data_IF_536424526452
#
_entry.id   IF_536424526452
#
_cell.length_a   1.000
_cell.length_b   1.000
_cell.length_c   1.000
_cell.angle_alpha   90.00
_cell.angle_beta   90.00
_cell.angle_gamma   90.00
#
_symmetry.space_group_name_H-M   'P 1'
#
loop_
_entity.id
_entity.type
_entity.pdbx_description
1 polymer ?
#
# COMPACT_ATOMS: atom_id res chain seq x y z
N UNK A 1 -4.44 7.63 -22.62
CA UNK A 1 -3.42 6.33 -22.99
C UNK A 1 -2.04 6.64 -22.71
N UNK A 2 -0.83 6.62 -21.94
CA UNK A 2 0.84 7.08 -21.94
C UNK A 2 1.08 5.78 -22.68
N UNK A 3 2.25 6.23 -24.03
CA UNK A 3 3.02 4.96 -24.15
C UNK A 3 4.19 4.69 -23.63
N UNK A 4 4.83 3.65 -23.00
CA UNK A 4 5.94 3.99 -22.28
C UNK A 4 7.24 3.94 -23.05
N UNK A 5 8.10 4.79 -22.23
CA UNK A 5 9.57 5.81 -22.35
C UNK A 5 10.49 4.48 -22.49
N UNK A 6 11.20 4.20 -23.36
CA UNK A 6 12.48 3.19 -23.32
C UNK A 6 13.08 3.44 -22.37
N UNK A 7 13.62 2.58 -21.40
CA UNK A 7 14.37 2.49 -20.03
C UNK A 7 16.11 2.56 -20.69
N UNK A 8 16.54 3.31 -20.24
CA UNK A 8 18.20 3.33 -20.09
C UNK A 8 18.60 2.97 -19.03
N UNK A 9 19.61 1.24 -19.41
CA UNK A 9 20.32 0.74 -18.20
C UNK A 9 21.11 0.76 -17.53
N UNK A 10 21.65 2.23 -17.95
CA UNK A 10 22.84 2.90 -17.37
C UNK A 10 22.45 2.83 -15.97
N UNK A 11 21.12 3.62 -15.42
CA UNK A 11 20.64 3.49 -14.04
C UNK A 11 19.25 2.71 -13.38
N UNK A 12 18.88 2.09 -14.24
CA UNK A 12 17.92 1.02 -13.91
C UNK A 12 17.93 0.34 -12.60
N UNK A 13 17.22 0.98 -11.79
CA UNK A 13 16.17 0.09 -10.39
C UNK A 13 15.78 -1.04 -11.05
N UNK A 14 15.94 -1.90 -10.24
CA UNK A 14 15.96 -3.04 -10.67
C UNK A 14 14.32 -3.32 -9.61
N UNK A 15 13.08 -3.51 -10.69
CA UNK A 15 11.71 -3.89 -9.82
C UNK A 15 11.41 -5.28 -10.16
N UNK A 16 12.40 -5.68 -9.75
CA UNK A 16 12.04 -7.56 -10.03
C UNK A 16 9.87 -8.01 -9.96
N UNK A 17 9.97 -7.68 -8.96
CA UNK A 17 8.23 -7.63 -8.57
C UNK A 17 7.26 -7.60 -9.69
N UNK A 18 7.63 -6.18 -10.18
CA UNK A 18 6.83 -5.59 -10.78
C UNK A 18 7.11 -6.31 -12.34
N UNK A 19 8.47 -6.42 -12.44
CA UNK A 19 8.83 -6.86 -14.10
C UNK A 19 8.09 -7.92 -13.77
N UNK A 20 8.46 -9.31 -12.88
CA UNK A 20 7.38 -10.76 -12.92
C UNK A 20 5.95 -10.53 -13.19
N UNK A 21 5.41 -9.71 -12.57
CA UNK A 21 4.06 -9.48 -12.39
C UNK A 21 3.27 -8.85 -14.18
N UNK A 22 4.18 -7.89 -14.54
CA UNK A 22 4.32 -7.53 -16.11
C UNK A 22 4.52 -8.31 -17.13
N UNK A 23 5.81 -9.24 -17.08
CA UNK A 23 5.58 -10.65 -17.68
C UNK A 23 5.06 -11.52 -18.34
N UNK A 24 4.22 -12.09 -17.64
CA UNK A 24 2.88 -12.99 -18.35
C UNK A 24 1.54 -11.98 -19.23
N UNK A 25 1.60 -10.42 -18.72
CA UNK A 25 0.81 -9.73 -19.33
C UNK A 25 1.32 -9.08 -20.85
N UNK A 26 2.53 -8.49 -20.52
CA UNK A 26 3.59 -7.88 -21.77
C UNK A 26 3.39 -9.05 -22.55
N UNK A 27 3.44 -10.59 -22.42
CA UNK A 27 3.72 -11.43 -23.40
C UNK A 27 2.25 -11.93 -24.27
N UNK A 28 0.64 -11.35 -23.96
CA UNK A 28 -0.02 -11.78 -23.91
C UNK A 28 -0.92 -10.50 -24.75
N UNK A 29 -0.75 -9.93 -23.90
CA UNK A 29 -1.52 -8.32 -24.44
C UNK A 29 -1.03 -7.15 -24.73
N UNK A 30 0.36 -7.54 -25.50
CA UNK A 30 0.88 -6.35 -25.39
C UNK A 30 1.72 -5.33 -24.26
N UNK A 31 2.74 -4.73 -24.52
CA UNK A 31 3.61 -3.44 -23.59
C UNK A 31 2.67 -2.44 -23.37
N UNK A 32 1.60 -1.56 -24.23
CA UNK A 32 0.86 -1.27 -23.96
C UNK A 32 0.29 -1.63 -22.69
N UNK A 33 -0.67 -2.85 -22.92
CA UNK A 33 -1.99 -2.92 -22.21
C UNK A 33 -1.07 -3.64 -21.01
N UNK A 34 -0.42 -3.87 -20.87
CA UNK A 34 0.64 -4.97 -19.95
C UNK A 34 0.84 -3.66 -18.95
N UNK A 35 1.39 -2.66 -18.77
CA UNK A 35 1.88 -1.44 -18.37
C UNK A 35 0.57 -0.75 -17.48
N UNK A 36 -0.74 -0.46 -18.73
CA UNK A 36 -1.73 0.05 -18.19
C UNK A 36 -2.63 -0.57 -17.14
N UNK A 37 -2.47 -2.12 -17.23
CA UNK A 37 -2.85 -3.03 -16.15
C UNK A 37 -2.35 -2.88 -15.07
N UNK A 38 -0.74 -2.78 -15.05
CA UNK A 38 0.01 -3.05 -14.11
C UNK A 38 -0.18 -1.77 -12.79
N UNK A 39 -0.18 -0.44 -13.64
CA UNK A 39 -0.89 1.03 -13.12
C UNK A 39 -2.09 0.72 -12.44
N UNK A 40 -3.24 0.00 -13.05
CA UNK A 40 -4.52 -0.01 -12.21
C UNK A 40 -4.44 -0.99 -11.04
N UNK A 41 -3.94 -1.79 -11.60
CA UNK A 41 -3.65 -3.03 -9.64
C UNK A 41 -2.75 -2.25 -9.00
N UNK A 42 -2.06 -1.46 -9.28
CA UNK A 42 -0.72 -0.52 -8.06
C UNK A 42 -1.80 -0.13 -7.68
N UNK A 43 -2.64 1.06 -8.48
CA UNK A 43 -3.54 2.06 -7.69
C UNK A 43 -4.64 1.29 -7.06
N UNK A 44 -5.89 0.21 -7.49
CA UNK A 44 -6.63 -0.57 -6.72
C UNK A 44 -5.95 -0.94 -5.48
N UNK A 45 -4.72 -1.90 -5.18
CA UNK A 45 -3.96 -2.78 -4.25
C UNK A 45 -3.77 -1.36 -3.26
N UNK A 46 -2.99 -0.38 -3.30
CA UNK A 46 -2.88 0.79 -2.48
C UNK A 46 -3.94 1.33 -1.85
N UNK A 47 -4.75 1.62 -2.96
CA UNK A 47 -6.36 2.27 -2.29
C UNK A 47 -6.91 1.38 -1.33
N UNK A 48 -6.90 -0.21 -1.83
CA UNK A 48 -7.43 -1.28 -1.09
C UNK A 48 -7.07 -1.05 0.39
N UNK A 49 -5.58 -1.16 0.31
CA UNK A 49 -5.18 -1.69 1.56
C UNK A 49 -4.79 -0.36 2.55
N UNK A 50 -4.67 0.72 2.84
CA UNK A 50 -4.84 1.54 3.03
C UNK A 50 -6.84 1.81 3.38
N UNK A 51 -7.46 1.48 2.62
CA UNK A 51 -8.63 1.02 3.38
C UNK A 51 -9.11 0.39 4.09
N UNK A 52 -8.49 -0.77 4.66
CA UNK A 52 -8.02 -2.02 5.31
C UNK A 52 -7.89 -1.18 6.49
N UNK A 53 -6.57 -0.78 6.37
CA UNK A 53 -5.59 -0.17 7.69
C UNK A 53 -6.94 1.02 8.50
N UNK A 54 -7.62 2.04 7.51
CA UNK A 54 -7.71 2.95 8.18
C UNK A 54 -9.26 2.58 8.97
N UNK A 55 -9.91 1.80 8.08
CA UNK A 55 -11.11 0.52 8.77
C UNK A 55 -10.57 -0.19 9.96
N UNK A 56 -9.33 -0.70 10.03
CA UNK A 56 -8.69 -1.18 11.05
C UNK A 56 -8.36 -0.56 12.65
N UNK A 57 -7.94 0.31 12.36
CA UNK A 57 -7.91 1.96 13.09
C UNK A 57 -8.94 2.28 13.78
N UNK A 58 -10.01 2.65 12.78
CA UNK A 58 -11.42 3.24 13.55
C UNK A 58 -12.14 1.97 14.61
N UNK A 59 -12.01 0.76 13.88
CA UNK A 59 -12.50 -0.36 14.76
C UNK A 59 -11.56 -0.48 16.06
N UNK A 60 -10.21 -0.61 16.11
CA UNK A 60 -9.58 0.05 17.46
C UNK A 60 -9.96 0.85 18.36
N UNK A 61 -10.19 2.34 17.78
CA UNK A 61 -10.90 3.57 18.44
C UNK A 61 -11.72 3.06 19.48
N UNK A 62 -12.54 2.90 18.77
CA UNK A 62 -14.38 2.50 18.54
C UNK A 62 -14.51 1.23 19.94
N UNK A 63 -13.25 0.16 20.63
CA UNK A 63 -13.21 -0.48 21.17
C UNK A 63 -12.84 0.03 22.56
N UNK A 64 -12.34 0.67 22.42
CA UNK A 64 -11.62 1.97 23.40
C UNK A 64 -12.54 2.84 24.63
N UNK A 65 -13.36 3.00 23.73
CA UNK A 65 -14.33 4.27 24.23
C UNK A 65 -15.93 3.63 24.93
N UNK A 66 -16.31 3.96 25.79
CA UNK A 66 -17.39 3.74 26.32
C UNK A 66 -18.42 4.25 26.26
N UNK A 67 -19.48 2.98 24.96
CA UNK A 67 -20.40 3.39 24.05
C UNK A 67 -21.53 4.06 24.98
N UNK A 68 -22.08 5.18 23.77
CA UNK A 68 -23.08 5.77 24.24
C UNK A 68 -24.41 5.72 22.89
N UNK A 69 -25.74 5.37 22.78
CA UNK A 69 -26.46 4.56 22.11
C UNK A 69 -26.60 5.12 20.55
N UNK A 70 -26.72 6.62 20.87
CA UNK A 70 -26.75 7.66 19.95
C UNK A 70 -25.32 7.60 18.76
N UNK A 71 -24.44 7.50 19.78
CA UNK A 71 -22.94 7.38 18.83
C UNK A 71 -22.99 6.09 17.27
N UNK A 72 -23.79 5.13 18.04
CA UNK A 72 -23.57 3.85 17.20
C UNK A 72 -23.78 3.44 16.04
N UNK A 73 -25.48 4.48 15.46
CA UNK A 73 -26.06 5.08 14.04
C UNK A 73 -25.06 5.60 13.23
N UNK A 74 -24.33 6.55 13.50
CA UNK A 74 -23.38 7.62 13.05
C UNK A 74 -22.24 7.07 12.53
N UNK A 75 -21.80 6.40 13.29
CA UNK A 75 -20.64 5.46 13.00
C UNK A 75 -20.73 4.76 12.16
N UNK A 76 -21.65 3.72 12.02
CA UNK A 76 -21.73 2.86 11.07
C UNK A 76 -21.90 3.45 9.27
N UNK A 77 -22.23 4.44 9.10
CA UNK A 77 -21.75 5.46 7.73
C UNK A 77 -20.65 5.59 7.72
N UNK A 78 -20.27 6.25 8.64
CA UNK A 78 -19.11 6.71 8.43
C UNK A 78 -18.02 5.60 8.86
N UNK A 79 -18.21 4.30 9.22
CA UNK A 79 -16.88 3.40 9.06
C UNK A 79 -16.52 2.62 7.88
N UNK A 80 -17.58 3.03 6.80
CA UNK A 80 -16.73 2.88 5.47
C UNK A 80 -16.62 4.14 4.51
N UNK A 81 -17.28 4.91 4.79
CA UNK A 81 -17.25 6.57 3.90
C UNK A 81 -15.98 7.15 4.25
N UNK A 82 -14.76 6.89 5.16
CA UNK A 82 -14.38 7.42 5.66
C UNK A 82 -12.65 6.68 5.34
N UNK A 83 -12.59 5.38 5.58
CA UNK A 83 -11.82 4.41 5.17
C UNK A 83 -11.50 4.51 3.16
N UNK A 84 -12.64 4.43 3.07
CA UNK A 84 -12.85 4.53 1.31
C UNK A 84 -12.27 6.13 0.83
N UNK A 85 -12.28 7.55 1.22
CA UNK A 85 -12.01 8.17 1.27
C UNK A 85 -10.37 8.35 1.16
N UNK A 86 -10.00 8.23 2.41
CA UNK A 86 -8.85 8.11 2.74
C UNK A 86 -8.16 6.66 1.98
N UNK A 87 -8.49 5.48 1.10
CA UNK A 87 -8.08 4.89 0.00
C UNK A 87 -7.96 5.50 -0.87
N UNK A 88 -9.16 5.86 -1.50
CA UNK A 88 -8.93 7.09 -2.58
C UNK A 88 -7.65 8.05 -2.93
N UNK A 89 -7.67 8.67 -1.63
CA UNK A 89 -6.79 9.84 -1.73
C UNK A 89 -5.48 9.41 -1.40
N UNK A 90 -4.91 7.85 -0.96
CA UNK A 90 -4.01 7.30 -1.16
C UNK A 90 -3.72 6.76 -2.33
N UNK A 91 -4.76 6.08 -3.45
CA UNK A 91 -4.23 5.65 -4.35
C UNK A 91 -3.82 6.90 -5.49
N UNK A 92 -4.72 7.96 -5.49
CA UNK A 92 -4.59 8.89 -6.41
C UNK A 92 -3.96 10.43 -6.03
N UNK A 93 -3.03 10.07 -4.99
CA UNK A 93 -2.03 11.04 -4.05
C UNK A 93 -1.29 12.08 -5.72
N UNK A 94 -0.96 13.24 -5.54
CA UNK A 94 -1.06 14.07 -6.18
C UNK A 94 0.79 13.14 -7.14
N UNK A 95 1.50 13.19 -5.88
CA UNK A 95 3.06 12.63 -6.08
C UNK A 95 2.66 11.78 -6.28
N UNK A 96 2.50 10.42 -6.66
CA UNK A 96 1.91 9.56 -6.81
C UNK A 96 1.58 9.40 -8.80
N UNK A 97 0.70 10.37 -8.98
CA UNK A 97 0.13 10.64 -10.47
C UNK A 97 1.74 11.54 -11.32
N UNK A 98 2.10 12.41 -10.33
CA UNK A 98 2.97 12.69 -11.20
C UNK A 98 4.52 12.11 -11.78
N UNK A 99 4.58 10.88 -10.91
CA UNK A 99 5.63 10.11 -11.34
C UNK A 99 5.24 9.40 -12.36
N UNK A 100 4.51 8.89 -12.31
CA UNK A 100 3.53 7.93 -13.30
C UNK A 100 3.78 9.19 -14.73
N UNK A 101 3.08 9.80 -14.59
CA UNK A 101 3.23 10.86 -16.26
C UNK A 101 4.60 10.95 -16.52
N UNK A 102 5.62 10.93 -15.79
CA UNK A 102 6.89 10.94 -16.09
C UNK A 102 7.63 9.51 -16.22
N UNK A 103 6.80 8.73 -16.34
CA UNK A 103 7.06 7.11 -16.75
C UNK A 103 8.07 6.35 -15.70
N UNK A 104 8.17 7.23 -14.50
CA UNK A 104 8.79 6.74 -13.23
C UNK A 104 8.09 5.45 -12.62
N UNK A 105 7.48 4.40 -13.33
CA UNK A 105 6.30 3.33 -12.84
C UNK A 105 7.07 2.79 -11.70
N UNK A 106 8.37 2.62 -11.25
CA UNK A 106 9.17 2.59 -10.12
C UNK A 106 8.46 3.00 -8.70
N UNK A 107 8.59 4.05 -8.73
CA UNK A 107 8.33 5.33 -8.42
C UNK A 107 6.44 5.50 -7.52
N UNK A 108 5.52 4.86 -8.91
CA UNK A 108 4.33 4.31 -8.30
C UNK A 108 3.94 3.34 -7.66
N UNK A 109 5.05 2.42 -7.43
CA UNK A 109 5.02 0.80 -6.87
C UNK A 109 4.81 0.99 -5.40
N UNK A 110 4.21 1.51 -4.78
CA UNK A 110 3.62 1.95 -3.62
C UNK A 110 2.97 1.04 -2.94
N UNK A 111 2.26 -0.08 -3.41
CA UNK A 111 0.97 -0.54 -3.08
C UNK A 111 0.37 -1.66 -2.20
N UNK A 112 2.19 -1.88 -0.97
CA UNK A 112 2.27 -2.90 -0.07
C UNK A 112 2.71 -2.24 0.86
N UNK A 113 2.73 -0.53 0.68
CA UNK A 113 3.40 0.20 2.05
C UNK A 113 2.04 0.19 3.18
N UNK A 114 0.80 0.55 2.80
CA UNK A 114 -0.30 0.48 3.37
C UNK A 114 -0.98 -0.68 4.44
N UNK A 115 -0.71 -2.40 3.57
CA UNK A 115 -0.50 -3.07 4.13
C UNK A 115 0.75 -3.91 5.15
N UNK A 116 1.55 -3.26 4.78
CA UNK A 116 2.94 -3.77 5.70
C UNK A 116 2.10 -3.19 7.02
N UNK A 117 2.10 -1.76 7.29
CA UNK A 117 1.86 -0.51 8.35
C UNK A 117 0.67 -1.48 9.06
N UNK A 118 -0.66 -2.34 8.60
CA UNK A 118 -2.04 -2.56 8.90
C UNK A 118 -0.98 -3.59 9.62
N UNK A 119 -0.57 -4.34 9.36
CA UNK A 119 -0.13 -5.86 9.84
C UNK A 119 0.76 -5.73 10.96
N UNK A 120 1.93 -4.54 10.76
CA UNK A 120 2.65 -4.34 11.96
C UNK A 120 2.24 -3.83 13.50
N UNK A 121 0.89 -3.00 12.76
CA UNK A 121 -0.14 -2.12 13.97
C UNK A 121 -0.84 -3.66 14.29
N UNK A 122 -1.36 -4.39 13.90
CA UNK A 122 -1.87 -5.45 13.99
C UNK A 122 -1.05 -6.63 15.08
N UNK A 123 -0.26 -6.89 14.68
CA UNK A 123 0.83 -7.58 15.96
C UNK A 123 1.19 -7.11 16.80
N UNK A 124 1.26 -5.89 16.82
CA UNK A 124 1.31 -4.94 18.27
C UNK A 124 0.28 -4.90 19.25
N UNK A 125 -1.21 -4.84 18.49
CA UNK A 125 -2.05 -5.18 19.42
C UNK A 125 -2.60 -6.42 19.92
N UNK A 126 -1.93 -7.50 19.05
CA UNK A 126 -2.64 -8.31 19.10
C UNK A 126 -1.34 -9.65 19.02
N UNK A 127 -0.07 -9.64 19.62
CA UNK A 127 0.72 -10.24 19.64
C UNK A 127 1.30 -11.82 19.73
N UNK A 128 0.14 -12.48 19.84
CA UNK A 128 -0.75 -13.59 20.55
C UNK A 128 -0.25 -14.04 18.37
N UNK A 129 -0.81 -13.48 17.68
CA UNK A 129 -1.01 -13.85 16.44
C UNK A 129 0.38 -13.85 15.40
N UNK A 130 0.97 -14.92 15.55
CA UNK A 130 2.15 -14.96 14.45
C UNK A 130 1.54 -14.92 12.98
N UNK A 131 0.50 -15.11 12.48
CA UNK A 131 -0.02 -15.12 11.32
C UNK A 131 0.03 -12.87 11.35
N UNK A 132 -0.17 -12.16 11.88
CA UNK A 132 0.05 -10.89 11.99
C UNK A 132 2.12 -10.24 11.33
N UNK A 133 2.57 -11.09 12.35
CA UNK A 133 4.26 -10.83 11.86
C UNK A 133 4.54 -11.24 11.09
N UNK A 134 3.78 -12.86 10.34
CA UNK A 134 4.39 -13.03 8.88
C UNK A 134 3.94 -12.18 8.05
N UNK A 135 2.62 -11.75 7.80
CA UNK A 135 2.28 -10.97 6.86
C UNK A 135 2.76 -9.64 7.23
N UNK A 136 3.06 -8.87 8.03
CA UNK A 136 4.04 -7.54 7.84
C UNK A 136 5.13 -7.75 6.95
N UNK A 137 6.01 -9.09 7.60
CA UNK A 137 7.13 -9.28 7.06
C UNK A 137 7.32 -9.74 5.11
N UNK A 138 6.05 -10.36 4.98
CA UNK A 138 5.82 -10.43 3.20
C UNK A 138 5.43 -9.19 3.42
N UNK A 139 4.48 -8.30 3.54
CA UNK A 139 4.19 -7.34 3.05
C UNK A 139 5.42 -6.34 2.38
N UNK A 140 6.17 -6.43 3.85
CA UNK A 140 7.61 -5.77 3.63
C UNK A 140 8.95 -5.88 2.78
N UNK A 141 8.81 -7.49 2.32
CA UNK A 141 9.92 -8.11 1.56
C UNK A 141 9.49 -7.96 0.14
N UNK A 142 7.61 -7.87 -0.35
CA UNK A 142 7.25 -7.48 -1.29
C UNK A 142 7.58 -5.89 -1.52
N UNK A 143 7.29 -5.35 -0.61
CA UNK A 143 7.61 -3.95 -1.19
C UNK A 143 9.31 -3.51 -1.23
N UNK A 144 10.03 -4.17 -1.07
CA UNK A 144 11.55 -4.04 -0.94
C UNK A 144 11.85 -4.91 -2.29
N UNK A 145 11.10 -5.67 -2.97
CA UNK A 145 10.87 -6.31 -4.31
C UNK A 145 10.45 -5.70 -5.43
N UNK A 146 9.67 -4.71 -4.85
CA UNK A 146 8.75 -3.90 -5.47
C UNK A 146 9.43 -2.08 -5.97
N UNK A 147 9.75 -1.50 -4.63
CA UNK A 147 11.06 -0.67 -4.64
C UNK A 147 11.53 -0.56 -2.87
N UNK A 148 12.73 -0.37 -3.23
CA UNK A 148 13.52 -0.75 -1.93
C UNK A 148 14.16 0.90 -1.28
N UNK A 149 13.81 1.57 -2.36
CA UNK A 149 13.40 3.37 -1.48
C UNK A 149 12.08 3.57 -0.60
N UNK A 150 11.04 2.68 -1.04
CA UNK A 150 9.94 2.93 -0.11
C UNK A 150 10.02 1.96 1.19
N UNK A 151 10.64 0.46 0.72
CA UNK A 151 11.13 -0.37 1.75
C UNK A 151 12.05 0.52 2.94
N UNK A 152 12.74 1.17 2.63
CA UNK A 152 13.51 1.75 3.74
C UNK A 152 13.28 3.02 4.43
N UNK A 153 12.20 3.66 4.13
CA UNK A 153 11.43 4.14 4.74
C UNK A 153 10.49 3.81 5.55
N UNK A 154 9.97 2.25 5.28
CA UNK A 154 9.07 1.34 5.89
C UNK A 154 10.35 1.05 7.17
N UNK A 155 11.38 0.59 6.98
CA UNK A 155 12.20 -0.06 8.42
C UNK A 155 12.44 1.16 9.13
N UNK A 156 12.28 2.31 8.80
CA UNK A 156 12.80 4.04 9.34
C UNK A 156 11.38 3.59 10.18
N UNK A 157 10.39 3.92 9.23
CA UNK A 157 8.96 3.88 10.23
C UNK A 157 8.55 3.02 11.53
N UNK A 158 8.93 1.43 11.04
CA UNK A 158 9.30 0.39 12.35
C UNK A 158 10.47 0.63 13.06
N UNK A 159 11.89 0.98 13.06
CA UNK A 159 12.17 1.55 13.99
C UNK A 159 11.98 2.91 15.01
N UNK A 160 10.95 3.66 14.23
CA UNK A 160 10.71 5.30 15.36
C UNK A 160 9.47 4.88 15.81
N UNK A 161 8.32 3.35 15.12
CA UNK A 161 7.42 3.19 16.00
C UNK A 161 8.01 1.89 16.89
N UNK A 162 8.88 1.33 17.24
CA UNK A 162 9.17 0.96 18.24
C UNK A 162 10.02 1.32 19.17
N UNK A 163 10.81 2.51 18.79
CA UNK A 163 11.34 3.65 19.95
C UNK A 163 10.33 4.16 20.58
N UNK A 164 9.11 4.86 20.01
CA UNK A 164 8.17 5.74 20.55
C UNK A 164 7.36 4.69 21.68
N UNK A 165 7.26 3.47 21.42
CA UNK A 165 6.71 2.57 22.54
C UNK A 165 7.33 1.39 23.52
N UNK A 166 8.58 2.13 23.73
CA UNK A 166 9.76 1.41 24.49
C UNK A 166 9.65 2.10 25.86
#
# INVERSE_FOLDING_TARGET
>A
MFYPIGLNLAYYTLTVLNAVTALPLTLNLGVVAASNLHMLFTFVVAGYGTFLLVKYQLTIINYQLPITNYQLLITNYHSLLIPALAGLFYAFASSKLFYIALGQFNIGSSQWVPFAVLYLLRMHHRPDRLKSAVMAGLFLTLQAWAELTYASFLLVFIGLYWLYWL
#
